data_IF_453340728875
#
_entry.id   IF_453340728875
#
_cell.length_a   1.000
_cell.length_b   1.000
_cell.length_c   1.000
_cell.angle_alpha   90.00
_cell.angle_beta   90.00
_cell.angle_gamma   90.00
#
_symmetry.space_group_name_H-M   'P 1'
#
loop_
_entity.id
_entity.type
_entity.pdbx_description
1 polymer ?
#
# COMPACT_ATOMS: atom_id res chain seq x y z
N UNK A 1 16.54 -24.59 -5.19
CA UNK A 1 17.14 -23.69 -6.02
C UNK A 1 16.41 -22.36 -6.22
N UNK A 2 15.76 -21.78 -5.14
CA UNK A 2 16.16 -20.86 -4.47
C UNK A 2 16.21 -19.42 -5.32
N UNK A 3 14.85 -18.89 -5.08
CA UNK A 3 14.01 -17.57 -5.65
C UNK A 3 14.23 -16.94 -4.04
N UNK A 4 15.60 -16.43 -3.80
CA UNK A 4 15.62 -15.48 -2.89
C UNK A 4 14.89 -14.39 -3.52
N UNK A 5 13.65 -13.50 -3.25
CA UNK A 5 13.55 -12.37 -3.00
C UNK A 5 14.07 -11.50 -2.26
N UNK A 6 15.52 -10.99 -2.49
CA UNK A 6 16.12 -10.53 -1.24
C UNK A 6 15.54 -9.10 -1.84
N UNK A 7 14.45 -8.84 -0.83
CA UNK A 7 14.43 -7.38 -1.16
C UNK A 7 15.26 -6.44 0.25
N UNK A 8 15.83 -6.24 -0.35
CA UNK A 8 16.78 -5.16 0.47
C UNK A 8 16.36 -3.69 0.94
N UNK A 9 15.33 -3.65 1.71
CA UNK A 9 14.77 -2.51 2.22
C UNK A 9 15.72 -2.09 3.09
N UNK A 10 16.30 -1.11 2.26
CA UNK A 10 17.48 0.04 2.97
C UNK A 10 16.67 0.30 4.38
N UNK A 11 17.37 0.95 5.64
CA UNK A 11 16.50 1.27 6.71
C UNK A 11 16.74 2.61 6.78
N UNK A 12 15.58 3.14 6.25
CA UNK A 12 15.80 4.48 6.07
C UNK A 12 14.47 5.21 7.19
N UNK A 13 15.28 4.82 8.15
CA UNK A 13 14.89 5.60 10.04
C UNK A 13 13.80 4.36 10.31
N UNK A 14 14.49 4.24 11.99
CA UNK A 14 13.55 3.22 12.55
C UNK A 14 12.28 3.54 12.79
N UNK A 15 11.21 3.36 11.75
CA UNK A 15 9.70 3.74 12.46
C UNK A 15 8.79 2.33 12.73
N UNK A 16 8.58 2.78 14.33
CA UNK A 16 8.27 1.59 15.06
C UNK A 16 6.87 0.91 14.26
N UNK A 17 7.24 -0.66 14.18
CA UNK A 17 6.02 -1.70 13.73
C UNK A 17 4.62 -0.90 14.26
N UNK A 18 3.43 -1.12 13.67
CA UNK A 18 2.29 -0.94 14.47
C UNK A 18 1.74 -1.79 14.79
N UNK A 19 0.72 -1.23 16.35
CA UNK A 19 0.40 -2.56 16.81
C UNK A 19 -0.86 -2.53 16.77
N UNK A 20 -1.39 -3.06 17.43
CA UNK A 20 -2.76 -3.89 16.83
C UNK A 20 -4.03 -3.37 17.10
N UNK A 21 -4.31 -2.26 17.42
CA UNK A 21 -5.28 -0.99 17.49
C UNK A 21 -5.21 -0.22 16.61
N UNK A 22 -3.47 0.02 16.03
CA UNK A 22 -3.15 1.07 14.94
C UNK A 22 -3.80 0.75 13.86
N UNK A 23 -3.13 -1.12 13.68
CA UNK A 23 -3.16 -1.44 12.70
C UNK A 23 -5.03 -2.08 12.27
N UNK A 24 -5.85 -2.05 13.63
CA UNK A 24 -7.34 -2.24 13.40
C UNK A 24 -7.55 -0.78 13.12
N UNK A 25 -7.45 0.58 13.08
CA UNK A 25 -7.77 1.48 12.93
C UNK A 25 -7.19 1.87 11.48
N UNK A 26 -6.14 1.24 10.77
CA UNK A 26 -5.93 1.55 9.96
C UNK A 26 -6.99 0.70 8.24
N UNK A 27 -7.09 -0.70 8.76
CA UNK A 27 -7.98 -1.43 8.07
C UNK A 27 -9.34 -0.78 8.15
N UNK A 28 -9.76 -0.53 9.16
CA UNK A 28 -10.90 0.06 9.11
C UNK A 28 -10.91 1.90 7.97
N UNK A 29 -10.24 2.83 7.84
CA UNK A 29 -9.81 3.43 7.23
C UNK A 29 -9.31 3.32 5.62
N UNK A 30 -9.33 1.92 5.49
CA UNK A 30 -9.06 1.49 4.16
C UNK A 30 -10.06 0.96 3.77
N UNK A 31 -11.22 0.89 3.73
CA UNK A 31 -12.65 0.98 3.24
C UNK A 31 -12.99 1.32 2.28
N UNK A 32 -13.12 0.80 1.08
CA UNK A 32 -13.59 1.73 -0.22
C UNK A 32 -14.96 0.68 -0.76
N UNK A 33 -15.27 1.79 -1.78
CA UNK A 33 -16.53 2.10 -2.15
C UNK A 33 -16.86 0.95 -3.43
N UNK A 34 -14.91 1.10 -4.32
CA UNK A 34 -14.91 0.82 -5.14
C UNK A 34 -14.28 -1.31 -5.06
N UNK A 35 -14.55 -2.21 -5.51
CA UNK A 35 -14.36 -3.50 -5.22
C UNK A 35 -12.59 -4.14 -5.71
N UNK A 36 -12.36 -3.24 -6.70
CA UNK A 36 -11.27 -3.59 -6.98
C UNK A 36 -10.10 -2.96 -6.32
N UNK A 37 -10.27 -1.58 -6.03
CA UNK A 37 -8.99 -1.06 -4.47
C UNK A 37 -9.37 -1.97 -3.34
N UNK A 38 -10.49 -3.01 -3.47
CA UNK A 38 -10.08 -3.32 -1.75
C UNK A 38 -9.53 -4.69 -1.89
N UNK A 39 -9.69 -4.95 -3.40
CA UNK A 39 -9.08 -6.49 -3.48
C UNK A 39 -7.52 -6.30 -3.77
N UNK A 40 -7.07 -5.02 -4.01
CA UNK A 40 -5.87 -4.38 -3.89
C UNK A 40 -5.21 -4.09 -2.48
N UNK A 41 -6.02 -3.88 -1.59
CA UNK A 41 -5.70 -3.74 0.18
C UNK A 41 -5.93 -5.02 0.61
N UNK A 42 -6.39 -5.77 0.07
CA UNK A 42 -7.03 -6.73 1.16
C UNK A 42 -5.30 -7.91 0.34
N UNK A 43 -4.86 -7.83 -0.60
CA UNK A 43 -3.44 -8.42 -0.91
C UNK A 43 -2.20 -7.64 -0.07
N UNK A 44 -2.48 -6.58 0.04
CA UNK A 44 -1.61 -5.83 0.39
C UNK A 44 -1.48 -6.48 1.90
N UNK A 45 -2.52 -6.30 2.98
CA UNK A 45 -2.80 -6.81 4.70
C UNK A 45 -2.27 -8.01 4.34
N UNK A 46 -2.53 -8.90 3.51
CA UNK A 46 -2.29 -10.70 3.38
C UNK A 46 -0.42 -10.81 3.41
N UNK A 47 -0.16 -9.93 2.87
CA UNK A 47 1.22 -9.78 2.49
C UNK A 47 2.11 -8.61 3.00
N UNK A 48 1.74 -8.07 4.40
CA UNK A 48 2.45 -6.78 4.50
C UNK A 48 2.39 -6.05 6.12
N UNK A 49 1.30 -6.93 6.44
CA UNK A 49 0.86 -6.17 7.70
C UNK A 49 1.81 -6.53 9.18
N UNK A 50 2.56 -7.58 9.16
CA UNK A 50 2.92 -7.92 10.26
C UNK A 50 4.20 -6.99 10.20
N UNK A 51 4.47 -6.36 8.92
CA UNK A 51 5.63 -5.31 8.53
C UNK A 51 5.13 -3.77 8.86
N UNK A 52 4.22 -3.79 9.03
CA UNK A 52 3.46 -2.29 8.54
C UNK A 52 4.48 -1.48 9.75
N UNK A 53 4.50 0.01 9.39
CA UNK A 53 5.14 0.48 10.46
C UNK A 53 4.11 1.79 10.70
N UNK A 54 4.41 2.43 11.55
CA UNK A 54 3.93 3.95 11.67
C UNK A 54 4.79 5.08 10.35
N UNK A 55 5.71 4.92 9.33
CA UNK A 55 5.53 5.55 8.04
C UNK A 55 4.72 4.77 6.85
N UNK A 56 4.90 3.37 7.04
CA UNK A 56 3.94 2.66 5.83
C UNK A 56 2.27 3.33 6.55
N UNK A 57 2.02 3.42 7.36
CA UNK A 57 0.73 3.95 7.90
C UNK A 57 0.45 5.56 7.29
N UNK A 58 1.53 6.64 7.44
CA UNK A 58 1.49 7.45 7.01
C UNK A 58 1.12 7.67 5.45
N UNK A 59 2.13 6.99 4.50
CA UNK A 59 2.05 6.50 3.23
C UNK A 59 0.80 6.18 2.88
N UNK A 60 -0.52 5.26 3.48
CA UNK A 60 -1.51 4.66 3.49
C UNK A 60 -2.56 5.65 3.55
N UNK A 61 -2.42 6.36 4.81
CA UNK A 61 -3.30 7.37 5.43
C UNK A 61 -3.37 8.94 3.91
N UNK A 62 -2.60 9.28 3.29
CA UNK A 62 -2.03 10.11 2.27
C UNK A 62 -2.95 9.29 0.97
N UNK A 63 -2.50 8.17 1.09
CA UNK A 63 -3.75 7.57 -0.28
C UNK A 63 -5.06 7.22 -0.09
N UNK A 64 -5.07 7.39 1.51
CA UNK A 64 -6.37 7.38 1.47
C UNK A 64 -7.32 8.90 1.26
N UNK A 65 -7.24 9.82 0.65
CA UNK A 65 -7.07 10.75 1.35
C UNK A 65 -7.69 10.85 -0.67
N UNK A 66 -7.00 10.27 -1.78
CA UNK A 66 -7.58 9.87 -2.65
C UNK A 66 -8.84 9.42 -3.02
N UNK A 67 -10.03 10.26 -3.77
CA UNK A 67 -10.86 8.80 -4.44
C UNK A 67 -10.90 7.95 -5.02
N UNK A 68 -11.77 7.51 -5.12
CA UNK A 68 -11.60 5.36 -5.46
C UNK A 68 -11.02 5.48 -6.55
N UNK A 69 -11.32 6.63 -7.96
CA UNK A 69 -11.19 6.50 -9.41
C UNK A 69 -9.96 6.78 -9.07
N UNK A 70 -9.46 7.46 -8.43
CA UNK A 70 -8.37 8.38 -8.48
C UNK A 70 -6.69 7.55 -7.96
N UNK A 71 -7.18 6.65 -6.91
CA UNK A 71 -6.71 5.75 -5.92
C UNK A 71 -6.05 4.44 -7.23
N UNK A 72 -7.83 4.08 -7.58
CA UNK A 72 -7.24 2.69 -8.83
C UNK A 72 -6.38 3.31 -9.98
N UNK A 73 -6.68 4.50 -10.57
CA UNK A 73 -5.76 4.95 -11.69
C UNK A 73 -4.03 5.14 -11.26
N UNK A 74 -3.84 5.03 -9.71
CA UNK A 74 -2.80 5.38 -9.90
C UNK A 74 -1.90 3.64 -9.41
N UNK A 75 -3.25 2.95 -8.86
CA UNK A 75 -2.59 1.17 -8.30
C UNK A 75 -2.24 0.58 -9.75
N UNK A 76 -3.10 1.31 -11.25
CA UNK A 76 -2.60 0.42 -12.69
C UNK A 76 -2.08 1.27 -13.19
N UNK A 77 -1.04 2.13 -12.54
CA UNK A 77 0.29 2.98 -13.33
C UNK A 77 -0.24 4.03 -14.78
N UNK A 78 -1.64 4.06 -14.35
CA UNK A 78 -2.66 5.02 -15.36
C UNK A 78 -2.12 6.45 -15.75
N UNK A 79 -1.44 7.13 -13.91
CA UNK A 79 -0.48 7.98 -13.49
C UNK A 79 -0.36 7.81 -12.38
N UNK A 80 1.12 8.66 -11.92
CA UNK A 80 1.68 8.86 -11.22
C UNK A 80 1.14 9.62 -9.96
N UNK A 81 1.46 9.58 -8.76
CA UNK A 81 1.68 10.49 -7.60
C UNK A 81 1.87 11.89 -7.82
N UNK A 82 1.11 12.73 -7.56
CA UNK A 82 1.53 14.23 -7.94
C UNK A 82 0.50 14.99 -7.13
N UNK A 83 1.67 16.56 -6.37
CA UNK A 83 0.62 16.91 -5.55
C UNK A 83 0.77 16.86 -3.91
N UNK A 84 0.04 16.94 -3.58
CA UNK A 84 0.18 16.68 -1.93
C UNK A 84 0.49 15.03 -1.69
N UNK A 85 0.21 14.04 -2.73
CA UNK A 85 0.05 12.59 -2.37
C UNK A 85 1.52 12.65 -2.89
N UNK A 86 2.18 13.32 -3.23
CA UNK A 86 3.76 12.73 -3.92
C UNK A 86 4.95 12.87 -3.07
N UNK A 87 4.25 12.14 -1.73
CA UNK A 87 4.89 12.20 -0.71
C UNK A 87 6.25 10.95 -0.46
N UNK A 88 7.46 10.93 0.26
CA UNK A 88 8.31 9.53 0.03
C UNK A 88 7.40 8.16 0.48
N UNK A 89 6.53 8.51 1.57
CA UNK A 89 5.55 7.44 2.36
C UNK A 89 4.53 6.71 1.57
N UNK A 90 4.15 8.03 0.81
CA UNK A 90 2.87 7.55 -0.24
C UNK A 90 3.47 6.77 -1.47
N UNK A 91 4.47 6.89 -1.96
CA UNK A 91 4.99 6.48 -2.58
C UNK A 91 5.32 4.90 -2.79
N UNK A 92 6.43 4.98 -1.52
CA UNK A 92 6.84 4.01 -0.87
C UNK A 92 5.20 2.72 -1.16
N UNK A 93 4.04 3.14 -0.14
CA UNK A 93 3.26 2.65 0.05
C UNK A 93 2.38 1.94 -1.33
N UNK A 94 2.65 2.96 -2.25
CA UNK A 94 1.86 2.80 -3.63
C UNK A 94 2.88 1.85 -4.36
N UNK A 95 4.07 1.38 -4.12
CA UNK A 95 5.04 0.74 -4.71
C UNK A 95 4.66 -0.59 -3.97
N UNK A 96 4.23 -0.84 -2.49
CA UNK A 96 4.13 -2.09 -2.34
C UNK A 96 2.66 -2.79 -2.77
N UNK A 97 1.21 -1.81 -2.70
CA UNK A 97 0.29 -2.10 -3.39
C UNK A 97 0.90 -2.73 -4.50
N UNK A 98 0.75 -1.98 -5.14
CA UNK A 98 1.22 -2.76 -7.28
C UNK A 98 2.04 -3.71 -7.06
N UNK A 99 2.72 -4.11 -6.05
CA UNK A 99 3.25 -5.72 -5.97
C UNK A 99 2.49 -6.59 -5.45
N UNK A 100 1.54 -5.83 -4.53
CA UNK A 100 0.39 -7.16 -3.99
C UNK A 100 -0.65 -7.49 -5.01
N UNK A 101 -0.78 -6.17 -5.68
CA UNK A 101 -2.32 -6.79 -7.43
C UNK A 101 -1.71 -7.21 -8.02
N UNK A 102 -0.42 -7.05 -8.74
CA UNK A 102 0.09 -7.97 -9.39
C UNK A 102 -0.21 -9.08 -9.77
N UNK A 103 -0.59 -9.80 -8.97
CA UNK A 103 -1.45 -10.84 -9.35
C UNK A 103 -2.70 -10.92 -9.74
N UNK A 104 -3.21 -10.01 -9.60
CA UNK A 104 -4.57 -9.94 -10.74
C UNK A 104 -4.37 -9.52 -12.01
N UNK A 105 -3.59 -8.77 -12.49
CA UNK A 105 -3.14 -8.31 -13.39
C UNK A 105 -2.87 -9.10 -15.05
N UNK A 106 -2.18 -10.48 -14.50
CA UNK A 106 -1.68 -11.58 -15.40
C UNK A 106 -3.20 -12.78 -15.82
N UNK A 107 -3.96 -12.30 -14.96
CA UNK A 107 -5.25 -13.71 -15.58
C UNK A 107 -6.53 -12.73 -15.80
N UNK A 108 -6.06 -11.43 -16.32
CA UNK A 108 -7.13 -10.70 -17.25
C UNK A 108 -6.51 -10.62 -18.93
#
# INVERSE_FOLDING_TARGET
MENLSTISLAPAAASPLLDERELSKLHWRCRRGLLENDLFIEQFFARYEPMLTQRHAQGMRELMDLADNDLLDLLLRRREPAGEQDTEEAREVLGMLRQSGGALAVHA
#
